data_IF_074182223853
#
_entry.id   IF_074182223853
#
_cell.length_a   1.000
_cell.length_b   1.000
_cell.length_c   1.000
_cell.angle_alpha   90.00
_cell.angle_beta   90.00
_cell.angle_gamma   90.00
#
_symmetry.space_group_name_H-M   'P 1'
#
loop_
_entity.id
_entity.type
_entity.pdbx_description
1 polymer ?
#
# COMPACT_ATOMS: atom_id res chain seq x y z
N UNK A 1 32.22 61.56 -26.38
CA UNK A 1 32.79 60.41 -26.32
C UNK A 1 31.89 59.64 -25.63
N UNK A 2 31.11 58.32 -26.39
CA UNK A 2 30.38 57.82 -26.28
C UNK A 2 30.17 56.36 -25.41
N UNK A 3 29.84 56.24 -24.43
CA UNK A 3 29.53 55.12 -23.56
C UNK A 3 28.00 53.98 -23.63
N UNK A 4 27.34 54.09 -24.28
CA UNK A 4 26.46 53.03 -24.08
C UNK A 4 26.35 51.63 -23.07
N UNK A 5 25.51 52.13 -22.24
CA UNK A 5 25.54 50.61 -20.93
C UNK A 5 24.50 49.64 -21.61
N UNK A 6 24.91 48.54 -22.29
CA UNK A 6 24.03 47.48 -22.36
C UNK A 6 24.15 46.67 -21.43
N UNK A 7 23.20 46.21 -20.16
CA UNK A 7 23.05 45.66 -19.48
C UNK A 7 22.20 44.36 -19.83
N UNK A 8 23.08 43.21 -19.55
CA UNK A 8 22.53 41.85 -19.98
C UNK A 8 21.62 41.21 -19.78
N UNK A 9 20.59 40.57 -20.60
CA UNK A 9 19.45 39.67 -20.25
C UNK A 9 20.08 38.42 -19.33
N UNK A 10 20.10 38.25 -18.00
CA UNK A 10 19.90 37.26 -17.38
C UNK A 10 18.58 36.19 -17.18
N UNK A 11 18.67 35.17 -18.04
CA UNK A 11 17.23 34.55 -18.22
C UNK A 11 17.64 33.50 -17.52
N UNK A 12 16.95 33.36 -16.31
CA UNK A 12 17.11 32.41 -15.05
C UNK A 12 16.35 31.19 -15.60
N UNK A 13 16.79 30.26 -16.38
CA UNK A 13 16.17 28.59 -16.73
C UNK A 13 15.89 28.26 -15.48
N UNK A 14 15.04 28.25 -14.89
CA UNK A 14 14.24 27.42 -14.07
C UNK A 14 14.17 25.74 -14.88
N UNK A 15 14.69 24.91 -14.17
CA UNK A 15 14.64 23.77 -14.81
C UNK A 15 13.69 23.45 -13.83
N UNK A 16 12.78 23.11 -14.76
CA UNK A 16 11.01 22.54 -13.77
C UNK A 16 11.99 20.75 -14.21
N UNK A 17 12.49 20.51 -12.66
CA UNK A 17 12.62 19.12 -12.97
C UNK A 17 11.61 18.31 -12.66
N UNK A 18 10.98 17.63 -14.10
CA UNK A 18 9.87 16.93 -14.22
C UNK A 18 10.17 15.87 -13.01
N UNK A 19 9.14 15.51 -11.99
CA UNK A 19 9.35 15.11 -11.09
C UNK A 19 8.46 13.87 -11.74
N UNK A 20 9.12 12.54 -12.54
CA UNK A 20 9.15 11.72 -12.78
C UNK A 20 8.16 11.00 -12.09
N UNK A 21 6.77 10.81 -12.31
CA UNK A 21 5.60 10.31 -11.43
C UNK A 21 6.24 8.68 -10.42
N UNK A 22 6.53 8.90 -9.52
CA UNK A 22 6.90 7.32 -8.80
C UNK A 22 5.83 6.58 -8.68
N UNK A 23 5.57 5.09 -9.56
CA UNK A 23 4.90 4.59 -9.32
C UNK A 23 4.84 3.97 -7.85
N UNK A 24 4.34 3.88 -7.32
CA UNK A 24 3.65 3.08 -5.86
C UNK A 24 3.34 1.46 -6.31
N UNK A 25 4.77 0.93 -5.11
CA UNK A 25 5.09 -0.45 -5.59
C UNK A 25 3.90 -1.18 -5.48
N UNK A 26 3.59 -2.21 -6.45
CA UNK A 26 2.51 -3.20 -5.99
C UNK A 26 3.06 -4.67 -5.80
N UNK A 27 2.82 -5.08 -4.61
CA UNK A 27 2.81 -6.55 -4.37
C UNK A 27 2.00 -7.43 -4.41
N UNK A 28 2.24 -8.64 -5.18
CA UNK A 28 1.19 -9.54 -5.15
C UNK A 28 1.01 -10.42 -3.97
N UNK A 29 -0.14 -11.06 -3.54
CA UNK A 29 -0.30 -12.01 -2.43
C UNK A 29 -1.25 -13.16 -2.78
N UNK A 30 -0.84 -14.60 -2.61
CA UNK A 30 -1.47 -15.95 -2.47
C UNK A 30 -1.28 -16.24 -1.32
N UNK A 31 -2.98 -16.47 -0.20
CA UNK A 31 -3.18 -16.58 1.17
C UNK A 31 -3.81 -17.55 1.05
N UNK A 32 -3.84 -18.01 2.21
CA UNK A 32 -4.69 -19.90 2.82
C UNK A 32 -4.57 -19.81 3.97
N UNK A 33 -5.54 -20.01 4.39
CA UNK A 33 -6.18 -19.90 6.05
C UNK A 33 -7.42 -21.04 6.02
N UNK A 34 -6.74 -21.81 7.16
CA UNK A 34 -7.44 -23.33 7.59
C UNK A 34 -8.45 -22.93 8.79
N UNK A 35 -7.93 -21.64 9.76
CA UNK A 35 -8.11 -21.38 10.77
C UNK A 35 -8.36 -19.85 10.74
N UNK A 36 -8.94 -19.11 12.21
CA UNK A 36 -8.68 -17.70 12.58
C UNK A 36 -7.50 -17.52 12.86
N UNK A 37 -6.36 -18.42 13.57
CA UNK A 37 -5.47 -18.68 14.40
C UNK A 37 -4.21 -18.33 13.31
N UNK A 38 -3.23 -17.55 13.47
CA UNK A 38 -2.27 -17.00 12.77
C UNK A 38 -1.95 -15.88 12.12
N UNK A 39 -0.84 -15.32 11.68
CA UNK A 39 -0.85 -14.85 10.73
C UNK A 39 -0.33 -14.70 9.28
N UNK A 40 -0.65 -14.74 8.14
CA UNK A 40 0.35 -14.65 6.79
C UNK A 40 0.66 -13.14 6.59
N UNK A 41 1.81 -12.97 6.01
CA UNK A 41 2.42 -11.97 5.47
C UNK A 41 3.00 -11.72 3.67
N UNK A 42 2.42 -10.74 2.98
CA UNK A 42 2.76 -10.33 1.61
C UNK A 42 4.73 -10.60 1.73
N UNK A 43 5.05 -10.64 0.41
CA UNK A 43 6.47 -10.12 0.56
C UNK A 43 6.11 -8.74 0.43
N UNK A 44 7.40 -7.93 1.20
CA UNK A 44 7.41 -6.31 1.28
C UNK A 44 7.65 -5.89 0.10
N UNK A 45 7.17 -4.41 -0.50
CA UNK A 45 7.33 -3.30 -1.13
C UNK A 45 7.72 -2.33 -0.96
N UNK A 46 8.80 -1.53 -1.30
CA UNK A 46 8.75 -0.70 -1.35
C UNK A 46 7.77 0.99 -1.58
N UNK A 47 7.70 1.93 -0.32
CA UNK A 47 6.96 2.72 -0.90
C UNK A 47 7.85 3.58 -1.44
N UNK A 48 6.89 4.31 -2.99
CA UNK A 48 7.66 5.33 -3.36
C UNK A 48 7.48 6.56 -3.49
N UNK A 49 6.09 7.23 -3.08
CA UNK A 49 5.41 7.82 -3.60
C UNK A 49 5.41 8.78 -1.84
N UNK A 50 4.65 9.44 -1.56
CA UNK A 50 4.03 10.83 -0.08
C UNK A 50 2.99 10.43 -0.11
N UNK A 51 2.07 9.73 -0.54
CA UNK A 51 0.43 9.37 -0.57
C UNK A 51 0.20 9.16 0.67
N UNK A 52 -0.48 9.10 1.73
CA UNK A 52 -0.55 8.44 2.97
C UNK A 52 -1.90 7.80 2.76
N UNK A 53 -1.70 7.13 1.60
CA UNK A 53 -2.53 5.78 1.75
C UNK A 53 -2.19 4.28 0.89
N UNK A 54 -2.95 3.35 1.31
CA UNK A 54 -2.24 2.44 0.44
C UNK A 54 -3.45 1.93 -0.23
N UNK A 55 -3.54 1.13 -1.20
CA UNK A 55 -4.77 0.25 -2.48
C UNK A 55 -4.18 -0.92 -2.32
N UNK A 56 -6.03 -1.35 -1.97
CA UNK A 56 -6.10 -3.19 -1.85
C UNK A 56 -6.51 -3.52 -3.10
N UNK A 57 -6.25 -4.49 -3.63
CA UNK A 57 -6.68 -5.15 -4.85
C UNK A 57 -7.19 -6.72 -4.06
N UNK A 58 -8.80 -7.63 -4.29
CA UNK A 58 -8.72 -9.03 -4.15
C UNK A 58 -9.17 -9.40 -5.18
N UNK A 59 -8.78 -10.32 -6.16
CA UNK A 59 -8.63 -10.31 -7.30
C UNK A 59 -9.59 -11.67 -7.40
N UNK A 60 -9.35 -12.81 -6.43
CA UNK A 60 -9.80 -13.77 -6.52
C UNK A 60 -10.25 -13.99 -4.98
N UNK A 61 -10.93 -14.52 -4.42
CA UNK A 61 -11.14 -15.06 -3.33
C UNK A 61 -12.75 -16.09 -2.37
N UNK A 62 -12.54 -16.53 -1.44
CA UNK A 62 -13.37 -17.30 -1.09
C UNK A 62 -14.04 -16.57 0.41
N UNK A 63 -13.65 -15.78 -0.12
CA UNK A 63 -14.39 -14.18 1.30
C UNK A 63 -15.98 -14.76 1.33
N UNK A 64 -16.58 -14.66 2.12
CA UNK A 64 -18.15 -14.25 2.23
C UNK A 64 -18.25 -13.58 3.72
N UNK A 65 -19.89 -13.38 3.92
CA UNK A 65 -20.19 -12.64 5.10
C UNK A 65 -19.62 -13.38 6.78
N UNK A 66 -19.56 -14.55 6.34
CA UNK A 66 -19.00 -15.31 7.12
C UNK A 66 -17.76 -16.22 7.32
N UNK A 67 -16.81 -15.72 6.11
CA UNK A 67 -15.56 -16.03 6.19
C UNK A 67 -14.86 -15.09 5.68
N UNK A 68 -14.08 -14.37 6.69
CA UNK A 68 -13.89 -12.75 6.87
C UNK A 68 -12.67 -12.76 6.09
N UNK A 69 -11.73 -12.13 5.53
CA UNK A 69 -10.49 -11.67 5.65
C UNK A 69 -10.36 -10.50 6.21
N UNK A 70 -9.42 -10.55 7.10
CA UNK A 70 -8.38 -9.35 7.85
C UNK A 70 -7.71 -9.11 7.98
N UNK A 71 -6.85 -7.70 7.67
CA UNK A 71 -5.72 -7.42 7.12
C UNK A 71 -5.43 -6.27 7.79
N UNK A 72 -3.96 -5.77 7.53
CA UNK A 72 -2.83 -4.48 8.03
C UNK A 72 -1.69 -4.26 7.19
N UNK A 73 -1.63 -2.98 7.02
CA UNK A 73 0.06 -2.55 6.47
C UNK A 73 0.97 -2.79 7.91
N UNK A 74 2.04 -3.33 8.04
CA UNK A 74 3.07 -3.26 8.43
C UNK A 74 4.53 -2.71 8.27
N UNK A 75 4.74 -1.63 8.94
CA UNK A 75 6.62 -2.17 8.28
C UNK A 75 7.47 -3.02 8.77
N UNK A 76 8.75 -2.90 7.77
CA UNK A 76 9.56 -4.59 7.69
C UNK A 76 10.33 -4.08 8.91
N UNK A 77 10.59 -3.03 9.21
CA UNK A 77 11.82 -3.27 10.20
C UNK A 77 11.80 -3.24 11.56
N UNK A 78 10.78 -2.78 11.74
CA UNK A 78 10.05 -3.23 12.92
C UNK A 78 8.67 -3.88 13.19
N UNK A 79 8.12 -4.14 12.39
CA UNK A 79 7.09 -5.16 12.77
C UNK A 79 5.82 -3.77 12.93
N UNK A 80 5.85 -2.74 12.89
CA UNK A 80 4.99 -1.56 13.29
C UNK A 80 4.08 -1.32 12.72
N UNK A 81 2.87 -1.36 13.17
CA UNK A 81 1.67 -1.03 12.73
C UNK A 81 0.93 -0.35 11.67
N UNK A 82 1.00 0.60 10.80
CA UNK A 82 1.26 1.20 10.04
C UNK A 82 -0.81 1.87 9.44
N UNK A 83 -1.43 0.79 9.50
CA UNK A 83 -2.72 1.31 8.87
C UNK A 83 -3.80 0.26 10.42
N UNK A 84 -5.22 0.84 10.28
CA UNK A 84 -5.97 0.01 11.64
C UNK A 84 -6.39 -0.77 10.06
N UNK A 85 -6.74 -1.86 11.35
CA UNK A 85 -7.38 -3.31 10.75
C UNK A 85 -8.48 -3.56 10.27
N UNK A 86 -8.65 -3.68 8.87
CA UNK A 86 -9.54 -3.92 8.12
C UNK A 86 -10.19 -5.34 8.07
N UNK A 87 -11.19 -5.74 7.75
CA UNK A 87 -12.08 -6.35 7.23
C UNK A 87 -12.94 -6.39 6.62
N UNK A 88 -12.66 -7.60 5.65
CA UNK A 88 -12.98 -8.01 4.40
C UNK A 88 -13.98 -8.92 4.31
N UNK A 89 -15.10 -8.79 3.57
CA UNK A 89 -16.49 -9.25 3.60
C UNK A 89 -17.15 -9.53 1.91
N UNK A 90 -16.19 -9.16 1.26
CA UNK A 90 -16.29 -9.43 -0.33
C UNK A 90 -14.97 -8.60 -1.49
N UNK A 91 -14.57 -9.31 -2.19
CA UNK A 91 -13.89 -8.81 -3.49
C UNK A 91 -13.66 -7.16 -3.28
N UNK A 92 -12.17 -6.93 -3.96
CA UNK A 92 -12.27 -5.09 -3.58
C UNK A 92 -11.33 -4.86 -4.73
N UNK A 93 -11.54 -3.81 -5.70
CA UNK A 93 -11.12 -3.28 -6.89
C UNK A 93 -10.49 -2.02 -6.33
N UNK A 94 -9.27 -1.94 -6.33
CA UNK A 94 -8.36 -0.70 -5.66
C UNK A 94 -8.77 0.05 -4.54
N UNK A 95 -9.31 -0.91 -3.81
CA UNK A 95 -9.71 -0.11 -2.36
C UNK A 95 -8.93 0.88 -1.74
N UNK A 96 -8.72 1.67 -1.17
CA UNK A 96 -8.63 2.86 -1.32
C UNK A 96 -7.98 2.84 0.83
N UNK A 97 -7.30 2.85 1.27
CA UNK A 97 -7.34 2.96 2.92
C UNK A 97 -5.81 3.89 3.14
N UNK A 98 -6.46 4.60 4.44
CA UNK A 98 -5.48 5.40 4.63
C UNK A 98 -4.73 4.93 5.83
N UNK A 99 -3.14 5.64 5.37
CA UNK A 99 -2.23 4.99 6.74
C UNK A 99 -2.70 5.64 8.26
N UNK A 100 -2.42 4.95 9.34
CA UNK A 100 -2.52 5.46 11.07
C UNK A 100 -1.59 6.49 11.48
N UNK A 101 -0.20 6.29 10.64
CA UNK A 101 1.21 6.58 10.82
C UNK A 101 1.78 7.38 9.83
N UNK A 102 2.24 8.21 9.75
CA UNK A 102 2.91 8.34 8.43
C UNK A 102 3.76 7.49 7.84
N UNK A 103 3.48 7.28 6.94
CA UNK A 103 4.50 6.13 5.69
C UNK A 103 5.31 7.34 4.74
N UNK A 104 6.73 6.75 5.60
CA UNK A 104 7.66 7.09 4.48
C UNK A 104 7.88 6.59 3.80
N UNK A 105 8.85 7.45 2.69
CA UNK A 105 9.26 7.20 0.94
C UNK A 105 10.36 6.65 1.24
N UNK A 106 11.13 5.28 0.33
CA UNK A 106 11.95 4.31 0.60
C UNK A 106 12.03 3.72 1.66
N UNK A 107 10.86 3.34 2.18
CA UNK A 107 10.37 2.67 3.55
C UNK A 107 9.82 1.16 3.01
N UNK A 108 10.47 -0.07 3.36
CA UNK A 108 9.49 -1.31 3.11
C UNK A 108 8.27 -1.63 4.05
N UNK A 109 7.43 -1.85 3.36
CA UNK A 109 5.93 -2.64 4.20
C UNK A 109 5.25 -3.54 3.42
N UNK A 110 4.86 -3.95 4.12
CA UNK A 110 4.14 -5.43 4.26
C UNK A 110 2.77 -5.71 4.50
N UNK A 111 1.83 -6.51 3.98
CA UNK A 111 0.58 -6.77 4.45
C UNK A 111 0.68 -7.75 4.90
N UNK A 112 -0.01 -8.18 6.52
CA UNK A 112 -0.54 -8.58 6.96
C UNK A 112 -1.86 -9.75 7.22
N UNK A 113 -2.05 -10.50 6.52
CA UNK A 113 -3.16 -10.93 6.64
C UNK A 113 -4.20 -12.16 7.77
N UNK A 114 -4.94 -12.48 8.39
CA UNK A 114 -5.09 -13.77 8.65
C UNK A 114 -6.76 -13.39 8.27
N UNK A 115 -7.57 -15.25 8.56
CA UNK A 115 -8.99 -15.51 8.85
C UNK A 115 -9.46 -14.44 9.99
N UNK A 116 -10.28 -13.52 9.82
CA UNK A 116 -10.46 -13.12 11.18
C UNK A 116 -11.46 -13.79 12.36
N UNK A 117 -11.55 -13.56 13.28
CA UNK A 117 -12.02 -14.40 14.09
C UNK A 117 -13.40 -14.23 14.21
N UNK A 118 -14.09 -13.66 13.81
CA UNK A 118 -15.63 -13.00 13.57
C UNK A 118 -15.83 -14.20 11.88
N UNK A 119 -15.32 -15.01 11.50
CA UNK A 119 -15.56 -15.77 10.82
C UNK A 119 -16.06 -16.98 11.68
N UNK A 120 -17.41 -17.52 11.22
CA UNK A 120 -18.40 -18.23 11.38
C UNK A 120 -17.86 -19.80 10.69
N UNK A 121 -17.71 -19.46 9.74
CA UNK A 121 -17.36 -20.79 8.21
C UNK A 121 -15.84 -21.42 9.33
N UNK A 122 -15.92 -22.56 9.14
CA UNK A 122 -15.12 -23.31 8.34
C UNK A 122 -14.22 -23.91 8.17
N UNK A 123 -14.69 -23.31 6.33
CA UNK A 123 -14.18 -23.60 5.07
C UNK A 123 -13.00 -22.99 5.25
N UNK A 124 -12.18 -23.32 4.39
CA UNK A 124 -10.75 -23.04 3.85
C UNK A 124 -11.00 -21.24 3.68
N UNK A 125 -10.48 -20.16 3.73
CA UNK A 125 -10.35 -19.11 3.39
C UNK A 125 -9.01 -18.99 2.27
N UNK A 126 -9.15 -19.00 0.79
CA UNK A 126 -8.16 -18.08 0.18
C UNK A 126 -8.26 -16.84 -0.34
N UNK A 127 -7.28 -16.06 -0.37
CA UNK A 127 -7.56 -14.78 -0.80
C UNK A 127 -6.05 -14.85 -2.00
N UNK A 128 -6.72 -14.02 -3.24
CA UNK A 128 -5.17 -13.36 -4.24
C UNK A 128 -5.48 -12.44 -4.00
N UNK A 129 -4.48 -11.55 -4.53
CA UNK A 129 -4.62 -9.89 -4.61
C UNK A 129 -3.39 -9.12 -4.72
N UNK A 130 -3.10 -7.99 -4.38
CA UNK A 130 -2.35 -7.26 -5.13
C UNK A 130 -2.10 -6.15 -3.72
N UNK A 131 -1.29 -5.66 -3.42
CA UNK A 131 -1.05 -4.36 -2.27
C UNK A 131 -0.29 -3.54 -3.08
N UNK A 132 -0.44 -1.90 -3.11
CA UNK A 132 0.24 -0.71 -3.41
C UNK A 132 0.33 -0.11 -2.40
N UNK A 133 1.85 0.63 -2.08
CA UNK A 133 2.11 1.09 -0.80
C UNK A 133 2.52 2.60 -0.92
#
# INVERSE_FOLDING_TARGET
MKKKIITALTAVMIIASSAVPTMANTVGYNFTFYSPEGFVSSNSGTKNDTEQRYYLTINSSSIYSNNVFGTRIRRAADNATMSNYVKHTSQETSRSYAYTKSAKKSTLYYMGGKKDDCSTSSSQLNVIGRVTY
#
